data_IF_204241683430
#
_entry.id   IF_204241683430
#
_cell.length_a   1.000
_cell.length_b   1.000
_cell.length_c   1.000
_cell.angle_alpha   90.00
_cell.angle_beta   90.00
_cell.angle_gamma   90.00
#
_symmetry.space_group_name_H-M   'P 1'
#
loop_
_entity.id
_entity.type
_entity.pdbx_description
1 polymer ?
#
# COMPACT_ATOMS: atom_id res chain seq x y z
N UNK A 1 58.36 -14.80 -9.01
CA UNK A 1 57.64 -13.98 -10.21
C UNK A 1 56.29 -14.97 -10.92
N UNK A 2 57.26 -16.60 -11.43
CA UNK A 2 56.27 -17.06 -12.15
C UNK A 2 55.11 -18.20 -11.39
N UNK A 3 55.35 -18.16 -9.68
CA UNK A 3 54.17 -18.90 -9.28
C UNK A 3 53.08 -17.83 -9.04
N UNK A 4 53.62 -16.69 -8.81
CA UNK A 4 52.63 -15.64 -8.19
C UNK A 4 51.77 -15.59 -9.51
N UNK A 5 51.96 -15.74 -10.41
CA UNK A 5 51.26 -15.19 -12.12
C UNK A 5 50.27 -16.22 -12.30
N UNK A 6 50.33 -17.27 -11.60
CA UNK A 6 49.11 -18.92 -11.59
C UNK A 6 47.91 -18.46 -10.31
N UNK A 7 49.11 -18.27 -9.55
CA UNK A 7 48.01 -18.31 -8.17
C UNK A 7 47.28 -17.15 -8.25
N UNK A 8 47.89 -15.70 -8.48
CA UNK A 8 46.99 -14.62 -8.65
C UNK A 8 45.59 -14.65 -9.30
N UNK A 9 45.80 -15.44 -10.73
CA UNK A 9 44.42 -15.83 -11.75
C UNK A 9 43.39 -16.78 -10.76
N UNK A 10 44.57 -18.12 -9.88
CA UNK A 10 43.41 -18.88 -10.14
C UNK A 10 42.64 -18.21 -8.29
N UNK A 11 43.14 -17.53 -7.54
CA UNK A 11 42.39 -16.55 -6.30
C UNK A 11 41.77 -15.62 -6.92
N UNK A 12 41.47 -15.44 -8.13
CA UNK A 12 40.17 -14.42 -8.90
C UNK A 12 39.49 -15.25 -9.24
N UNK A 13 40.03 -16.50 -10.12
CA UNK A 13 38.93 -17.33 -10.59
C UNK A 13 37.88 -17.82 -9.56
N UNK A 14 38.26 -18.23 -8.41
CA UNK A 14 37.68 -18.40 -7.22
C UNK A 14 36.73 -17.64 -6.59
N UNK A 15 37.48 -16.60 -6.44
CA UNK A 15 36.66 -15.27 -5.98
C UNK A 15 35.20 -15.38 -7.30
N UNK A 16 35.61 -15.19 -8.79
CA UNK A 16 34.41 -14.66 -9.32
C UNK A 16 33.47 -16.10 -9.46
N UNK A 17 33.69 -17.49 -9.19
CA UNK A 17 32.72 -18.68 -9.02
C UNK A 17 32.02 -18.43 -7.69
N UNK A 18 32.60 -17.82 -6.71
CA UNK A 18 31.99 -17.77 -5.22
C UNK A 18 30.94 -16.53 -5.16
N UNK A 19 31.48 -15.60 -6.12
CA UNK A 19 30.18 -14.58 -6.60
C UNK A 19 29.25 -14.46 -6.95
N UNK A 20 29.37 -15.65 -8.09
CA UNK A 20 28.59 -16.13 -8.96
C UNK A 20 27.46 -17.13 -8.42
N UNK A 21 28.11 -17.91 -7.86
CA UNK A 21 27.34 -18.78 -6.89
C UNK A 21 26.34 -18.40 -6.26
N UNK A 22 26.95 -16.94 -4.98
CA UNK A 22 26.17 -16.05 -4.12
C UNK A 22 25.29 -15.86 -5.11
N UNK A 23 25.55 -15.18 -5.65
CA UNK A 23 24.29 -14.39 -7.02
C UNK A 23 23.50 -15.60 -7.89
N UNK A 24 23.14 -16.57 -8.27
CA UNK A 24 22.60 -17.64 -8.38
C UNK A 24 21.70 -17.93 -7.31
N UNK A 25 22.18 -18.15 -5.87
CA UNK A 25 21.42 -18.86 -4.72
C UNK A 25 20.61 -18.06 -4.12
N UNK A 26 20.91 -16.22 -4.02
CA UNK A 26 20.02 -15.58 -3.23
C UNK A 26 19.17 -15.00 -4.81
N UNK A 27 19.41 -15.04 -5.65
CA UNK A 27 18.40 -14.81 -7.33
C UNK A 27 17.35 -16.14 -6.84
N UNK A 28 17.93 -16.98 -6.01
CA UNK A 28 16.38 -17.99 -6.36
C UNK A 28 15.88 -17.78 -4.78
N UNK A 29 16.08 -17.31 -4.11
CA UNK A 29 15.01 -16.95 -2.98
C UNK A 29 14.19 -15.68 -3.18
N UNK A 30 14.36 -14.89 -4.27
CA UNK A 30 13.66 -14.14 -4.76
C UNK A 30 12.17 -14.47 -5.42
N UNK A 31 11.17 -13.83 -5.29
CA UNK A 31 9.57 -14.22 -6.36
C UNK A 31 10.03 -13.80 -7.54
N UNK A 32 10.24 -14.32 -8.30
CA UNK A 32 9.83 -14.43 -9.83
C UNK A 32 8.20 -13.70 -10.28
N UNK A 33 8.26 -12.75 -10.94
CA UNK A 33 6.76 -12.36 -10.73
C UNK A 33 6.40 -12.64 -12.35
N UNK A 34 7.65 -13.36 -13.22
CA UNK A 34 6.74 -13.76 -14.39
C UNK A 34 6.50 -15.25 -14.37
N UNK A 35 6.22 -15.91 -12.90
CA UNK A 35 6.37 -17.36 -13.23
C UNK A 35 4.75 -17.06 -11.87
N UNK A 36 3.79 -17.69 -12.10
CA UNK A 36 2.38 -17.68 -11.18
C UNK A 36 2.94 -18.98 -10.15
N UNK A 37 3.95 -19.79 -10.67
CA UNK A 37 4.41 -20.54 -9.73
C UNK A 37 5.66 -20.18 -8.67
N UNK A 38 6.00 -19.45 -9.32
CA UNK A 38 6.93 -18.75 -8.01
C UNK A 38 6.57 -17.28 -7.09
N UNK A 39 4.91 -16.94 -7.27
CA UNK A 39 4.05 -16.15 -7.12
C UNK A 39 3.30 -16.92 -6.11
N UNK A 40 3.06 -18.16 -6.21
CA UNK A 40 2.14 -19.00 -5.61
C UNK A 40 3.03 -19.26 -4.50
N UNK A 41 4.04 -19.91 -4.62
CA UNK A 41 5.08 -20.56 -3.63
C UNK A 41 5.48 -19.52 -2.50
N UNK A 42 5.60 -18.52 -2.82
CA UNK A 42 5.74 -17.09 -1.96
C UNK A 42 4.35 -16.45 -1.48
N UNK A 43 3.05 -16.86 -1.78
CA UNK A 43 2.17 -16.59 -1.29
C UNK A 43 1.14 -17.12 -0.79
N UNK A 44 1.24 -18.49 -1.21
CA UNK A 44 -0.30 -19.26 -0.76
C UNK A 44 0.50 -19.90 0.88
N UNK A 45 -0.63 -19.92 1.53
CA UNK A 45 -0.61 -20.60 2.40
C UNK A 45 -0.59 -22.00 3.09
N UNK A 46 -0.80 -23.23 1.79
CA UNK A 46 -0.86 -24.28 1.41
C UNK A 46 -0.07 -24.44 0.32
N UNK A 47 1.70 -24.54 0.24
CA UNK A 47 2.15 -24.70 -1.25
C UNK A 47 1.71 -25.91 -2.06
N UNK A 48 1.17 -26.74 -1.65
CA UNK A 48 0.40 -27.81 -2.14
C UNK A 48 -0.77 -27.39 -3.29
N UNK A 49 -1.86 -26.38 -2.98
CA UNK A 49 -2.60 -25.07 -3.15
C UNK A 49 -2.30 -24.27 -3.58
N UNK A 50 -2.34 -23.64 -5.04
CA UNK A 50 -1.34 -23.06 -5.91
C UNK A 50 -2.79 -21.53 -5.39
N UNK A 51 -2.48 -20.66 -5.27
CA UNK A 51 -3.47 -18.93 -5.48
C UNK A 51 -4.17 -19.08 -6.78
N UNK A 52 -4.75 -18.52 -6.98
CA UNK A 52 -5.37 -17.98 -8.18
C UNK A 52 -5.23 -15.99 -8.13
N UNK A 53 -4.02 -15.93 -9.59
CA UNK A 53 -4.02 -14.16 -9.40
C UNK A 53 -5.18 -13.85 -9.93
N UNK A 54 -5.84 -13.04 -9.33
CA UNK A 54 -7.37 -12.05 -10.09
C UNK A 54 -6.39 -10.70 -10.73
N UNK A 55 -5.94 -10.17 -10.30
CA UNK A 55 -4.94 -8.30 -10.64
C UNK A 55 -3.77 -8.58 -10.37
N UNK A 56 -3.06 -7.37 -11.35
CA UNK A 56 -1.41 -7.14 -10.56
C UNK A 56 -1.49 -5.63 -10.84
N UNK A 57 -0.64 -5.29 -10.32
CA UNK A 57 -0.36 -3.73 -11.14
C UNK A 57 1.55 -3.41 -10.70
N UNK A 58 2.08 -2.54 -11.48
CA UNK A 58 3.49 -2.50 -11.04
C UNK A 58 3.21 -0.74 -10.86
N UNK A 59 3.85 -0.38 -9.21
CA UNK A 59 4.15 1.05 -8.68
C UNK A 59 5.49 1.25 -8.95
N UNK A 60 5.97 2.10 -9.80
CA UNK A 60 8.07 2.00 -9.71
C UNK A 60 8.42 0.83 -9.25
N UNK A 61 9.05 0.74 -8.14
CA UNK A 61 9.73 -0.71 -7.63
C UNK A 61 8.72 -1.02 -6.81
N UNK A 62 7.65 -1.42 -7.30
CA UNK A 62 6.60 -2.10 -6.25
C UNK A 62 5.84 -2.81 -7.32
N UNK A 63 5.29 -4.65 -7.08
CA UNK A 63 4.62 -4.74 -7.63
C UNK A 63 3.20 -5.53 -7.03
N UNK A 64 2.09 -5.26 -7.14
CA UNK A 64 0.62 -5.48 -6.65
C UNK A 64 -0.14 -6.82 -6.81
N UNK A 65 -0.49 -7.07 -6.37
CA UNK A 65 -1.22 -8.89 -6.63
C UNK A 65 -2.24 -9.05 -5.45
N UNK A 66 -3.57 -9.16 -5.75
CA UNK A 66 -4.32 -9.62 -6.14
C UNK A 66 -4.70 -10.83 -6.11
N UNK A 67 -5.41 -11.87 -5.36
CA UNK A 67 -5.39 -13.13 -5.55
C UNK A 67 -6.36 -13.54 -4.16
N UNK A 68 -6.79 -14.71 -4.91
CA UNK A 68 -7.75 -16.18 -3.85
C UNK A 68 -7.15 -17.31 -3.43
N UNK A 69 -6.38 -17.36 -2.46
CA UNK A 69 -5.84 -18.74 -1.45
C UNK A 69 -7.03 -19.66 -1.49
N UNK A 70 -6.97 -20.96 -2.10
CA UNK A 70 -7.52 -22.10 -1.81
C UNK A 70 -7.72 -22.75 -0.57
N UNK A 71 -6.84 -22.77 -0.25
CA UNK A 71 -6.60 -22.91 1.64
C UNK A 71 -7.62 -22.06 2.79
N UNK A 72 -7.96 -21.02 2.14
CA UNK A 72 -8.90 -20.04 3.06
C UNK A 72 -10.65 -20.80 3.21
N UNK A 73 -11.19 -21.51 2.04
CA UNK A 73 -12.08 -22.48 2.00
C UNK A 73 -13.68 -21.51 1.62
N UNK A 74 -13.12 -20.44 1.62
CA UNK A 74 -13.81 -19.02 1.60
C UNK A 74 -13.91 -18.69 0.07
N UNK A 75 -15.05 -18.52 -0.98
CA UNK A 75 -15.24 -18.33 -2.45
C UNK A 75 -14.95 -16.58 -2.31
N UNK A 76 -15.68 -16.27 -1.45
CA UNK A 76 -15.22 -14.75 -1.16
C UNK A 76 -14.39 -14.03 -0.09
N UNK A 77 -13.56 -14.61 0.07
CA UNK A 77 -12.28 -14.12 0.67
C UNK A 77 -10.89 -13.84 -0.59
N UNK A 78 -10.91 -12.73 -0.31
CA UNK A 78 -9.72 -12.03 -1.32
C UNK A 78 -8.36 -12.01 -0.85
N UNK A 79 -7.36 -11.26 -1.19
CA UNK A 79 -5.97 -10.99 -0.52
C UNK A 79 -5.47 -9.90 -1.45
N UNK A 80 -4.66 -8.79 -0.81
CA UNK A 80 -3.94 -8.37 -1.62
C UNK A 80 -2.61 -8.17 -0.81
N UNK A 81 -1.59 -8.32 -1.87
CA UNK A 81 -0.20 -7.97 -1.26
C UNK A 81 0.63 -7.37 -2.49
N UNK A 82 1.71 -6.82 -1.68
CA UNK A 82 2.22 -5.91 -2.60
C UNK A 82 3.81 -6.50 -2.34
N UNK A 83 4.97 -6.61 -3.03
CA UNK A 83 6.16 -7.16 -3.22
C UNK A 83 7.35 -6.01 -3.67
N UNK A 84 8.31 -6.04 -2.89
CA UNK A 84 9.36 -5.04 -3.80
C UNK A 84 10.33 -5.13 -4.49
N UNK A 85 11.12 -4.49 -5.62
CA UNK A 85 11.93 -4.93 -6.29
C UNK A 85 12.97 -5.44 -5.87
N UNK A 86 13.71 -6.18 -6.30
CA UNK A 86 15.16 -6.72 -6.07
C UNK A 86 16.11 -5.83 -7.34
N UNK A 87 17.14 -4.67 -6.16
CA UNK A 87 18.03 -3.98 -7.00
C UNK A 87 18.73 -4.78 -8.29
N UNK A 88 19.42 -6.19 -8.01
CA UNK A 88 20.16 -6.21 -8.56
C UNK A 88 19.89 -7.08 -10.03
N UNK A 89 18.28 -7.91 -9.78
CA UNK A 89 17.50 -9.26 -10.57
C UNK A 89 16.32 -8.43 -11.22
N UNK A 90 16.17 -8.31 -12.63
CA UNK A 90 15.55 -8.61 -13.51
C UNK A 90 14.33 -9.53 -13.00
N UNK A 91 12.76 -9.03 -12.98
CA UNK A 91 11.74 -9.40 -12.57
C UNK A 91 12.05 -9.82 -11.20
N UNK A 92 12.45 -9.88 -10.03
CA UNK A 92 12.64 -10.56 -9.26
C UNK A 92 12.15 -9.69 -7.57
N UNK A 93 11.80 -10.12 -6.49
CA UNK A 93 11.20 -9.00 -5.76
C UNK A 93 11.26 -9.62 -4.38
N UNK A 94 11.17 -8.92 -3.57
CA UNK A 94 11.07 -9.14 -2.16
C UNK A 94 9.55 -9.29 -1.89
N UNK A 95 9.21 -10.90 -1.33
CA UNK A 95 7.80 -10.69 -0.32
C UNK A 95 7.96 -10.31 1.12
N UNK A 96 8.26 -8.74 1.06
CA UNK A 96 8.19 -7.65 2.18
C UNK A 96 7.70 -6.98 2.32
N UNK A 97 6.35 -6.53 1.41
CA UNK A 97 5.76 -5.64 1.22
C UNK A 97 3.89 -5.47 2.18
N UNK A 98 3.32 -5.12 1.76
CA UNK A 98 1.76 -4.95 2.15
C UNK A 98 1.34 -6.36 2.25
N UNK A 99 -0.09 -6.58 3.27
CA UNK A 99 -0.46 -7.58 2.92
C UNK A 99 -1.75 -7.58 3.64
N UNK A 100 -2.98 -7.48 3.17
CA UNK A 100 -4.19 -7.21 3.31
C UNK A 100 -5.49 -8.61 2.97
N UNK A 101 -6.39 -8.67 3.65
CA UNK A 101 -7.38 -9.93 3.44
C UNK A 101 -8.38 -9.15 3.54
N UNK A 102 -10.08 -9.30 2.62
CA UNK A 102 -11.10 -8.95 2.63
C UNK A 102 -12.04 -10.25 2.24
N UNK A 103 -13.24 -9.94 2.94
CA UNK A 103 -14.18 -11.19 2.59
C UNK A 103 -15.35 -9.76 2.06
N UNK A 104 -15.55 -10.01 0.79
CA UNK A 104 -16.73 -9.47 -0.34
C UNK A 104 -17.91 -10.33 -0.02
N UNK A 105 -19.31 -8.92 0.61
CA UNK A 105 -20.22 -9.81 1.32
C UNK A 105 -21.04 -9.51 0.01
N UNK A 106 -22.07 -10.30 -0.44
CA UNK A 106 -22.86 -10.44 -1.40
C UNK A 106 -23.97 -9.24 -1.12
N UNK A 107 -24.37 -9.15 0.22
CA UNK A 107 -25.67 -8.35 0.57
C UNK A 107 -25.04 -6.97 1.38
N UNK A 108 -25.15 -5.67 0.57
CA UNK A 108 -24.05 -5.00 0.97
C UNK A 108 -25.97 -4.18 1.32
N UNK A 109 -26.37 -3.85 2.53
CA UNK A 109 -26.72 -3.09 2.80
C UNK A 109 -26.70 -1.73 2.31
N UNK A 110 -27.80 -0.91 1.73
CA UNK A 110 -27.48 0.44 1.49
C UNK A 110 -26.88 1.40 1.62
N UNK A 111 -26.53 0.99 3.08
CA UNK A 111 -25.64 2.15 4.40
C UNK A 111 -24.38 2.15 4.20
N UNK A 112 -23.49 0.98 3.55
CA UNK A 112 -21.83 0.74 3.99
C UNK A 112 -21.31 1.57 3.00
N UNK A 113 -20.38 2.12 3.63
CA UNK A 113 -19.55 3.36 2.76
C UNK A 113 -18.82 2.04 1.96
N UNK A 114 -18.66 3.08 0.92
CA UNK A 114 -17.96 2.35 -0.28
C UNK A 114 -16.29 2.09 0.04
N UNK A 115 -15.99 0.79 -0.19
CA UNK A 115 -14.95 -0.01 0.22
C UNK A 115 -13.58 -0.17 -0.91
N UNK A 116 -13.26 1.34 -0.68
CA UNK A 116 -11.58 1.67 -1.64
C UNK A 116 -10.45 1.36 -0.56
N UNK A 117 -9.59 0.69 -0.41
CA UNK A 117 -8.94 0.92 0.21
C UNK A 117 -7.41 1.43 -0.59
N UNK A 118 -6.65 1.95 0.43
CA UNK A 118 -4.92 3.12 -0.65
C UNK A 118 -4.03 2.45 0.40
N UNK A 119 -3.19 2.02 0.14
CA UNK A 119 -1.94 1.45 0.70
C UNK A 119 -0.80 2.38 -0.16
N UNK A 120 0.00 2.80 0.68
CA UNK A 120 0.96 4.26 0.90
C UNK A 120 2.27 3.03 0.98
N UNK A 121 3.31 2.99 -0.21
CA UNK A 121 4.14 2.00 -0.39
C UNK A 121 5.82 2.41 0.03
N UNK A 122 5.87 3.44 0.10
CA UNK A 122 6.66 4.41 0.41
C UNK A 122 6.83 5.07 1.39
N UNK A 123 7.66 4.96 2.71
CA UNK A 123 8.00 6.06 4.13
C UNK A 123 7.87 7.19 3.41
N UNK A 124 7.21 7.88 3.88
CA UNK A 124 6.65 9.57 4.11
C UNK A 124 7.79 10.21 5.09
N UNK A 125 8.65 10.45 4.99
CA UNK A 125 9.72 11.29 5.79
C UNK A 125 10.41 12.81 5.23
N UNK A 126 10.97 13.68 5.94
CA UNK A 126 11.77 14.58 6.13
C UNK A 126 12.06 15.03 4.62
N UNK A 127 12.79 13.77 3.69
CA UNK A 127 12.92 13.59 2.44
C UNK A 127 12.29 13.32 1.40
N UNK A 128 11.79 12.32 1.51
CA UNK A 128 10.20 12.20 0.60
C UNK A 128 9.62 12.90 0.23
N UNK A 129 9.60 13.28 -0.99
CA UNK A 129 9.13 14.23 -1.85
C UNK A 129 8.05 13.29 -2.85
N UNK A 130 7.82 12.09 -2.80
CA UNK A 130 6.81 11.41 -3.93
C UNK A 130 6.10 10.37 -3.33
N UNK A 131 4.65 10.19 -3.38
CA UNK A 131 3.93 8.80 -2.36
C UNK A 131 3.54 8.50 -3.90
N UNK A 132 3.96 7.13 -3.91
CA UNK A 132 3.62 5.89 -4.35
C UNK A 132 2.41 4.88 -3.97
N UNK A 133 1.27 4.99 -4.72
CA UNK A 133 0.48 4.18 -3.68
C UNK A 133 -0.26 3.21 -4.76
N UNK A 134 -1.22 2.35 -3.90
CA UNK A 134 -1.99 0.99 -4.81
C UNK A 134 -3.00 1.95 -3.95
N UNK A 135 -4.36 1.96 -4.95
CA UNK A 135 -5.55 1.98 -4.57
C UNK A 135 -6.43 0.75 -4.75
N UNK A 136 -7.33 -0.12 -4.76
CA UNK A 136 -7.39 -1.01 -4.53
C UNK A 136 -8.53 -1.46 -3.58
N UNK A 137 -9.50 -2.40 -4.73
CA UNK A 137 -11.12 -2.91 -4.21
C UNK A 137 -11.53 -4.46 -4.90
N UNK A 138 -12.05 -5.16 -4.21
CA UNK A 138 -12.44 -5.99 -4.66
C UNK A 138 -13.67 -6.23 -4.85
N UNK A 139 -14.43 -5.22 -4.67
CA UNK A 139 -15.97 -4.69 -5.28
C UNK A 139 -15.64 -3.70 -5.89
N UNK A 140 -15.13 -3.26 -6.43
CA UNK A 140 -15.04 -1.97 -7.47
C UNK A 140 -16.27 -1.51 -8.21
N UNK A 141 -17.09 -2.57 -8.94
CA UNK A 141 -18.56 -2.32 -9.64
C UNK A 141 -20.04 -2.03 -8.88
N UNK A 142 -19.56 -2.17 -6.91
CA UNK A 142 -20.57 -2.03 -6.28
C UNK A 142 -20.34 -0.49 -5.62
N UNK A 143 -18.91 -0.05 -5.96
CA UNK A 143 -18.84 1.79 -5.13
C UNK A 143 -20.01 2.57 -6.09
N UNK A 144 -20.58 3.51 -5.49
CA UNK A 144 -21.60 4.44 -5.99
C UNK A 144 -21.05 5.46 -6.84
N UNK A 145 -19.94 6.53 -6.39
CA UNK A 145 -19.37 7.14 -7.01
C UNK A 145 -17.94 6.66 -7.81
N UNK A 146 -18.12 6.63 -9.36
CA UNK A 146 -16.69 6.35 -9.83
C UNK A 146 -15.61 7.67 -9.81
N UNK A 147 -15.98 8.49 -8.67
CA UNK A 147 -15.06 9.36 -8.75
C UNK A 147 -14.11 9.17 -7.18
N UNK A 148 -13.11 9.41 -7.93
CA UNK A 148 -11.94 9.63 -6.48
C UNK A 148 -11.18 10.92 -6.55
N UNK A 149 -11.30 11.98 -5.31
CA UNK A 149 -11.01 12.96 -4.84
C UNK A 149 -9.73 12.58 -4.31
N UNK A 150 -8.35 13.49 -5.01
CA UNK A 150 -7.12 13.06 -3.93
C UNK A 150 -6.64 14.22 -3.47
N UNK A 151 -6.34 14.01 -1.59
CA UNK A 151 -6.07 15.69 -1.53
C UNK A 151 -4.37 15.14 -0.64
N UNK A 152 -3.41 16.59 -0.72
CA UNK A 152 -2.36 16.57 0.32
C UNK A 152 -2.89 17.05 1.38
N UNK A 153 -2.17 16.90 2.27
CA UNK A 153 -2.28 17.04 3.54
C UNK A 153 -1.28 17.42 4.60
N UNK A 154 -1.23 18.52 5.66
CA UNK A 154 0.32 18.62 6.24
C UNK A 154 0.27 17.89 7.50
N UNK A 155 0.72 16.21 7.23
CA UNK A 155 1.06 15.31 8.23
C UNK A 155 1.67 16.20 9.63
N UNK A 156 0.56 16.16 10.45
CA UNK A 156 1.20 17.25 11.92
C UNK A 156 1.73 16.11 13.06
N UNK A 157 1.37 14.72 12.22
CA UNK A 157 1.27 14.02 13.57
C UNK A 157 -0.07 13.84 14.83
N UNK A 158 -0.69 13.94 14.69
CA UNK A 158 -2.38 14.17 15.23
C UNK A 158 -2.50 13.14 16.02
N UNK A 159 -2.14 13.35 17.41
CA UNK A 159 -1.99 12.16 18.29
C UNK A 159 -3.13 12.98 19.64
N UNK A 160 -3.81 11.93 20.09
CA UNK A 160 -4.41 12.43 20.86
C UNK A 160 -4.75 11.07 21.89
N UNK A 161 -4.52 11.74 23.32
CA UNK A 161 -4.65 10.13 24.19
C UNK A 161 -5.42 10.65 25.88
N UNK A 162 -5.93 9.64 26.20
CA UNK A 162 -6.94 10.39 27.53
C UNK A 162 -6.73 11.92 28.71
N UNK A 163 -5.94 12.30 28.09
CA UNK A 163 -5.33 13.61 28.93
C UNK A 163 -5.30 14.97 27.96
N UNK A 164 -5.74 14.72 27.12
CA UNK A 164 -5.49 15.76 25.76
C UNK A 164 -7.09 16.73 26.66
N UNK A 165 -6.45 17.74 26.26
CA UNK A 165 -8.19 19.10 26.22
C UNK A 165 -8.58 19.11 25.17
N UNK A 166 -9.95 19.77 25.28
CA UNK A 166 -10.73 19.83 23.80
C UNK A 166 -10.13 20.56 23.35
N UNK A 167 -9.73 21.82 23.54
CA UNK A 167 -9.34 22.88 23.06
C UNK A 167 -8.06 22.26 22.00
N UNK A 168 -7.26 21.54 23.01
CA UNK A 168 -5.58 20.74 21.84
C UNK A 168 -6.71 19.98 20.70
N UNK A 169 -7.85 19.12 21.05
CA UNK A 169 -8.19 18.47 19.89
C UNK A 169 -9.12 19.31 18.88
N UNK A 170 -9.30 20.82 19.67
CA UNK A 170 -10.29 21.31 18.47
C UNK A 170 -8.74 22.03 17.51
N UNK A 171 -8.08 22.57 18.07
CA UNK A 171 -6.68 23.33 17.62
C UNK A 171 -5.86 22.33 16.51
N UNK A 172 -5.74 21.31 16.98
CA UNK A 172 -4.46 20.37 15.84
C UNK A 172 -6.06 19.82 15.16
N UNK A 173 -7.48 19.39 14.91
CA UNK A 173 -8.10 19.12 13.65
C UNK A 173 -8.44 20.48 12.69
N UNK A 174 -8.12 21.18 13.62
CA UNK A 174 -8.63 22.95 12.70
C UNK A 174 -7.06 23.21 11.63
N UNK A 175 -6.09 23.38 12.52
CA UNK A 175 -4.81 23.59 11.47
C UNK A 175 -4.92 22.04 10.85
N UNK A 176 -5.03 20.49 10.68
CA UNK A 176 -5.31 19.29 10.00
C UNK A 176 -6.15 19.79 8.70
N UNK A 177 -7.64 20.08 9.39
CA UNK A 177 -8.69 20.65 7.86
C UNK A 177 -8.05 21.82 7.15
N UNK A 178 -7.36 22.94 7.80
CA UNK A 178 -6.85 24.31 6.94
C UNK A 178 -5.85 23.88 6.07
N UNK A 179 -5.09 22.71 6.38
CA UNK A 179 -3.96 22.29 5.60
C UNK A 179 -4.58 21.41 4.39
N UNK A 180 -5.90 20.43 4.63
CA UNK A 180 -5.71 19.93 3.11
C UNK A 180 -5.92 20.77 1.53
N UNK A 181 -5.56 20.36 0.67
CA UNK A 181 -5.71 20.49 -0.37
C UNK A 181 -5.57 19.65 -1.45
N UNK A 182 -6.75 19.80 -2.27
CA UNK A 182 -6.78 18.81 -3.49
C UNK A 182 -6.07 18.94 -4.80
N UNK A 183 -5.26 17.65 -5.12
CA UNK A 183 -4.76 17.82 -5.76
C UNK A 183 -4.83 17.02 -7.19
N UNK A 184 -6.02 16.30 -7.04
CA UNK A 184 -6.42 15.48 -8.51
C UNK A 184 -7.75 14.97 -8.30
N UNK A 185 -8.26 14.23 -9.42
CA UNK A 185 -9.56 13.97 -9.02
C UNK A 185 -9.44 13.00 -10.22
N UNK A 186 -9.85 12.00 -10.54
CA UNK A 186 -9.95 11.00 -11.70
C UNK A 186 -11.24 9.80 -11.46
N UNK A 187 -11.65 9.35 -12.64
CA UNK A 187 -12.77 8.22 -12.55
C UNK A 187 -12.15 7.00 -12.33
N UNK A 188 -12.47 6.85 -11.31
CA UNK A 188 -12.36 4.84 -10.90
C UNK A 188 -12.92 3.75 -11.91
N UNK A 189 -12.24 2.39 -12.01
CA UNK A 189 -12.49 1.39 -12.80
C UNK A 189 -13.79 1.31 -12.70
N UNK A 190 -14.97 0.76 -14.00
CA UNK A 190 -15.64 -0.01 -13.44
C UNK A 190 -16.00 -1.37 -13.50
N UNK A 191 -14.98 -1.98 -12.94
CA UNK A 191 -14.77 -3.36 -12.69
C UNK A 191 -14.85 -3.61 -11.21
N UNK A 192 -15.30 -5.51 -10.94
CA UNK A 192 -15.49 -6.05 -9.86
C UNK A 192 -13.62 -5.87 -8.55
N UNK A 193 -12.70 -5.82 -9.24
CA UNK A 193 -11.16 -6.35 -9.11
C UNK A 193 -10.73 -5.41 -9.76
N UNK A 194 -9.77 -4.59 -9.09
CA UNK A 194 -9.00 -3.33 -9.56
C UNK A 194 -7.54 -2.95 -8.36
N UNK A 195 -6.85 -2.66 -9.13
CA UNK A 195 -5.46 -2.02 -8.47
C UNK A 195 -4.97 -1.17 -9.44
N UNK A 196 -5.30 0.35 -8.83
CA UNK A 196 -5.10 1.39 -9.29
C UNK A 196 -3.67 1.86 -8.92
N UNK A 197 -2.45 1.99 -9.47
CA UNK A 197 -1.43 2.80 -9.34
C UNK A 197 -1.38 4.06 -9.31
N UNK A 198 -0.90 4.73 -8.19
CA UNK A 198 -0.89 6.19 -8.14
C UNK A 198 0.59 6.73 -7.67
N UNK A 199 0.93 7.82 -8.30
CA UNK A 199 2.51 8.67 -8.17
C UNK A 199 1.93 10.02 -8.43
N UNK A 200 2.49 10.62 -6.98
CA UNK A 200 2.02 11.89 -6.60
C UNK A 200 3.20 12.29 -5.99
N UNK A 201 4.00 13.73 -6.49
CA UNK A 201 4.75 14.64 -5.91
C UNK A 201 4.20 16.11 -5.27
N UNK A 202 4.71 15.38 -3.84
CA UNK A 202 4.26 16.19 -2.61
C UNK A 202 4.81 17.89 -2.93
N UNK A 203 3.86 18.59 -2.69
CA UNK A 203 4.14 20.13 -2.82
C UNK A 203 5.18 20.61 -1.94
N UNK A 204 5.29 19.80 -0.50
CA UNK A 204 6.51 19.64 0.48
C UNK A 204 6.54 18.27 1.18
N UNK A 205 7.51 18.22 1.71
CA UNK A 205 7.95 16.95 2.02
C UNK A 205 7.38 16.50 3.52
N UNK A 206 7.51 15.45 3.61
CA UNK A 206 6.55 14.59 4.81
C UNK A 206 4.70 14.75 4.47
N UNK A 207 4.21 15.71 3.37
CA UNK A 207 2.87 15.81 3.40
C UNK A 207 2.31 14.59 3.45
N UNK A 208 0.99 14.22 3.91
CA UNK A 208 0.24 13.48 3.70
C UNK A 208 -0.62 13.32 2.32
N UNK A 209 -0.59 11.74 2.32
CA UNK A 209 -1.70 12.11 0.95
C UNK A 209 -2.64 11.01 1.48
N UNK A 210 -4.12 12.03 1.23
CA UNK A 210 -5.38 10.62 1.08
C UNK A 210 -6.28 10.78 0.26
N UNK A 211 -7.20 9.47 0.13
CA UNK A 211 -7.65 9.34 -1.44
C UNK A 211 -9.50 9.10 -0.82
N UNK A 212 -10.60 10.00 -1.26
CA UNK A 212 -11.94 10.14 -0.72
C UNK A 212 -12.89 8.99 -2.42
N UNK A 213 -13.66 8.42 -2.02
CA UNK A 213 -14.81 8.51 -2.92
C UNK A 213 -15.44 9.32 -3.30
N UNK A 214 -15.83 9.47 -4.58
CA UNK A 214 -16.38 10.77 -4.99
C UNK A 214 -16.25 11.86 -5.30
N UNK A 215 -16.37 12.84 -5.62
CA UNK A 215 -16.05 14.41 -6.03
C UNK A 215 -16.38 14.82 -4.65
N UNK A 216 -15.45 14.85 -3.79
CA UNK A 216 -15.14 15.89 -2.58
C UNK A 216 -14.56 17.38 -2.64
N UNK A 217 -14.99 18.20 -2.14
CA UNK A 217 -14.53 19.25 -2.33
C UNK A 217 -13.44 19.66 -0.76
N UNK A 218 -12.54 20.93 -0.62
CA UNK A 218 -11.87 21.17 0.43
C UNK A 218 -13.25 21.45 1.35
N UNK A 219 -13.95 22.11 1.20
CA UNK A 219 -14.87 22.90 2.35
C UNK A 219 -14.98 21.48 2.65
N UNK A 220 -15.80 20.44 2.05
CA UNK A 220 -16.53 18.94 2.96
C UNK A 220 -15.18 18.50 3.29
N UNK A 221 -14.15 17.95 2.77
CA UNK A 221 -13.11 17.66 3.80
C UNK A 221 -13.08 18.37 5.17
N UNK A 222 -13.03 19.49 5.00
CA UNK A 222 -12.67 20.38 6.26
C UNK A 222 -13.88 20.06 7.53
N UNK A 223 -15.20 20.17 6.67
CA UNK A 223 -16.38 19.45 7.36
C UNK A 223 -16.14 18.22 8.10
N UNK A 224 -15.62 17.32 6.96
CA UNK A 224 -15.76 16.24 8.00
C UNK A 224 -14.70 15.90 9.11
N UNK A 225 -13.32 16.76 8.98
CA UNK A 225 -12.33 16.62 9.77
C UNK A 225 -12.93 17.28 11.06
N UNK A 226 -13.87 18.44 11.15
CA UNK A 226 -14.25 19.25 12.24
C UNK A 226 -15.13 18.03 12.86
N UNK A 227 -16.20 17.02 12.15
CA UNK A 227 -16.77 16.53 12.59
C UNK A 227 -16.45 15.43 13.58
N UNK A 228 -15.23 14.96 12.98
CA UNK A 228 -14.44 13.95 13.69
C UNK A 228 -13.91 14.03 15.36
N UNK A 229 -13.18 15.42 14.94
CA UNK A 229 -13.18 16.35 16.18
C UNK A 229 -13.80 16.37 17.11
N UNK A 230 -14.81 16.45 16.81
CA UNK A 230 -16.36 16.52 18.00
C UNK A 230 -16.67 15.03 18.25
N UNK A 231 -16.20 14.19 17.77
CA UNK A 231 -16.37 12.63 18.16
C UNK A 231 -15.26 12.64 19.38
N UNK A 232 -13.90 12.51 18.53
CA UNK A 232 -12.78 12.70 19.45
C UNK A 232 -12.97 12.82 20.80
N UNK A 233 -13.47 14.33 20.88
CA UNK A 233 -13.57 15.12 22.20
C UNK A 233 -15.09 14.40 23.34
N UNK A 234 -16.25 14.16 22.40
CA UNK A 234 -17.00 13.34 22.70
C UNK A 234 -16.34 12.31 23.45
N UNK A 235 -15.84 11.10 22.79
CA UNK A 235 -14.82 9.93 23.67
C UNK A 235 -14.42 9.87 24.52
N UNK A 236 -13.57 11.53 24.70
CA UNK A 236 -12.53 11.64 25.51
C UNK A 236 -13.10 12.19 26.79
N UNK A 237 -14.61 12.67 26.74
CA UNK A 237 -15.24 12.78 27.77
C UNK A 237 -15.74 11.65 28.55
N UNK A 238 -16.73 10.95 27.95
CA UNK A 238 -16.96 9.49 28.52
C UNK A 238 -15.50 8.56 29.34
N UNK A 239 -15.05 8.62 28.53
CA UNK A 239 -13.25 7.92 29.03
C UNK A 239 -12.91 8.31 30.98
N UNK A 240 -13.71 10.04 30.60
CA UNK A 240 -13.06 10.67 32.41
C UNK A 240 -14.29 10.55 33.34
N UNK A 241 -15.21 9.90 32.81
CA UNK A 241 -16.81 9.72 34.18
C UNK A 241 -16.31 8.10 34.19
#
# INVERSE_FOLDING_TARGET
MKKLKIIIPAILLLIAIGLLSAYFIYGSTLVDITSDKSISNALATDPKQPITIIKTAKNGKYFGIMYSDPSDNDETCYHFSSMTKAKLYKNKYHNLGISSTAYVIENNDDDEEDKLTNDTLNDIDENTKTVESFLYTFEGDTIKDKKCSVFEYNDTGVAFDENTEEKEVTEKMQKLADSYKKIDEFDLPNEKFYIFPEVYELSKNANGICFEVGSVSVDEMKSRTMQQAKGIIKDLKEEKQ
#
